data_IF_474702716136
#
_entry.id   IF_474702716136
#
_cell.length_a   1.000
_cell.length_b   1.000
_cell.length_c   1.000
_cell.angle_alpha   90.00
_cell.angle_beta   90.00
_cell.angle_gamma   90.00
#
_symmetry.space_group_name_H-M   'P 1'
#
loop_
_entity.id
_entity.type
_entity.pdbx_description
1 polymer ?
#
# COMPACT_ATOMS: atom_id res chain seq x y z
N UNK A 1 35.35 4.14 -16.44
CA UNK A 1 34.46 3.29 -16.41
C UNK A 1 34.50 3.22 -14.80
N UNK A 2 33.03 3.77 -13.98
CA UNK A 2 33.39 3.65 -12.65
C UNK A 2 32.86 2.44 -12.44
N UNK A 3 33.60 1.88 -11.18
CA UNK A 3 33.37 0.06 -10.83
C UNK A 3 32.27 0.84 -10.31
N UNK A 4 31.13 -0.77 -9.68
CA UNK A 4 30.11 -0.85 -9.66
C UNK A 4 30.30 -0.21 -8.11
N UNK A 5 31.33 -0.42 -7.73
CA UNK A 5 31.77 0.25 -5.81
C UNK A 5 31.66 1.00 -5.89
N UNK A 6 32.16 2.45 -6.81
CA UNK A 6 32.98 3.63 -6.97
C UNK A 6 31.09 4.24 -6.79
N UNK A 7 30.16 3.79 -7.66
CA UNK A 7 28.68 3.99 -7.73
C UNK A 7 28.05 4.00 -6.17
N UNK A 8 28.38 3.03 -5.63
CA UNK A 8 27.68 2.35 -4.30
C UNK A 8 27.98 3.16 -3.53
N UNK A 9 29.48 3.52 -3.48
CA UNK A 9 29.85 4.18 -2.56
C UNK A 9 29.58 6.07 -2.25
N UNK A 10 29.51 6.31 -3.62
CA UNK A 10 29.26 7.42 -4.40
C UNK A 10 27.60 8.07 -3.58
N UNK A 11 26.72 7.15 -4.27
CA UNK A 11 25.03 6.94 -3.87
C UNK A 11 25.29 6.76 -2.22
N UNK A 12 25.75 5.83 -1.37
CA UNK A 12 26.09 6.16 0.51
C UNK A 12 26.21 7.25 0.51
N UNK A 13 27.36 7.73 0.27
CA UNK A 13 27.33 9.17 0.31
C UNK A 13 26.14 10.46 0.42
N UNK A 14 26.11 10.59 -0.97
CA UNK A 14 24.40 11.56 -1.28
C UNK A 14 23.99 11.33 -0.44
N UNK A 15 23.30 10.21 0.28
CA UNK A 15 22.48 9.70 1.07
C UNK A 15 22.64 10.13 2.19
N UNK A 16 24.11 9.74 2.99
CA UNK A 16 24.36 10.91 4.47
C UNK A 16 24.15 11.75 4.88
N UNK A 17 24.38 12.86 2.84
CA UNK A 17 24.43 14.44 2.96
C UNK A 17 23.01 14.90 3.21
N UNK A 18 21.99 13.90 3.28
CA UNK A 18 20.53 14.44 3.05
C UNK A 18 20.60 15.24 4.78
N UNK A 19 21.32 14.94 5.74
CA UNK A 19 21.13 16.11 7.08
C UNK A 19 21.51 17.64 6.53
N UNK A 20 22.17 17.47 5.79
CA UNK A 20 23.17 19.13 5.59
C UNK A 20 21.85 19.89 4.31
N UNK A 21 19.99 19.42 4.16
CA UNK A 21 19.67 19.80 3.65
C UNK A 21 18.31 20.75 4.67
N UNK A 22 18.74 21.67 5.27
CA UNK A 22 17.69 22.16 6.51
C UNK A 22 16.50 22.17 5.33
N UNK A 23 16.31 22.60 4.16
CA UNK A 23 15.52 22.52 3.53
C UNK A 23 14.49 21.42 3.14
N UNK A 24 14.88 20.26 3.29
CA UNK A 24 14.42 19.23 2.79
C UNK A 24 12.87 18.71 3.10
N UNK A 25 12.06 19.25 2.23
CA UNK A 25 10.33 19.02 2.48
C UNK A 25 9.95 17.38 1.98
N UNK A 26 10.49 16.97 0.53
CA UNK A 26 9.92 15.73 0.28
C UNK A 26 11.38 15.14 -0.49
N UNK A 27 10.91 13.84 -0.25
CA UNK A 27 11.85 12.73 -0.96
C UNK A 27 10.99 11.59 -1.41
N UNK A 28 11.38 11.13 -2.65
CA UNK A 28 10.97 10.08 -3.28
C UNK A 28 12.32 9.17 -3.94
N UNK A 29 12.37 7.93 -2.99
CA UNK A 29 13.11 7.24 -3.73
C UNK A 29 12.56 5.70 -4.45
N UNK A 30 12.84 5.58 -5.81
CA UNK A 30 12.49 4.61 -6.60
C UNK A 30 13.40 3.57 -6.63
N UNK A 31 12.71 2.45 -5.80
CA UNK A 31 13.33 1.08 -5.69
C UNK A 31 13.42 0.83 -7.27
N UNK A 32 14.58 -0.58 -7.64
CA UNK A 32 14.16 -1.24 -9.25
C UNK A 32 13.62 -2.24 -8.83
N UNK A 33 11.74 -2.12 -9.67
CA UNK A 33 11.04 -2.96 -9.49
C UNK A 33 11.31 -4.42 -9.91
N UNK A 34 12.20 -4.95 -10.69
CA UNK A 34 12.45 -6.02 -10.65
C UNK A 34 13.32 -7.18 -10.66
N UNK A 35 13.08 -8.43 -10.44
CA UNK A 35 14.34 -8.81 -10.05
C UNK A 35 14.74 -10.00 -11.43
N UNK A 36 14.20 -9.48 -12.68
CA UNK A 36 14.30 -9.97 -13.95
C UNK A 36 15.33 -8.70 -14.82
N UNK A 37 16.22 -9.24 -15.19
CA UNK A 37 16.86 -7.82 -15.74
C UNK A 37 16.31 -7.40 -17.09
N UNK A 38 16.40 -6.55 -17.63
CA UNK A 38 16.06 -6.05 -19.40
C UNK A 38 16.03 -7.04 -19.88
N UNK A 39 16.91 -7.95 -20.07
CA UNK A 39 17.40 -8.71 -20.59
C UNK A 39 16.50 -10.10 -20.57
N UNK A 40 15.50 -10.09 -19.69
CA UNK A 40 14.35 -11.61 -19.56
C UNK A 40 15.45 -12.16 -18.66
N UNK A 41 16.87 -12.25 -18.37
CA UNK A 41 17.29 -12.54 -17.27
C UNK A 41 17.29 -12.52 -15.83
N UNK A 42 17.15 -13.44 -14.78
CA UNK A 42 17.14 -13.34 -13.66
C UNK A 42 18.47 -12.74 -12.90
N UNK A 43 18.43 -12.03 -12.42
CA UNK A 43 19.39 -11.42 -11.90
C UNK A 43 20.31 -11.90 -10.99
N UNK A 44 21.29 -12.48 -11.14
CA UNK A 44 21.82 -13.63 -10.46
C UNK A 44 22.37 -12.99 -8.98
N UNK A 45 22.41 -11.70 -9.25
CA UNK A 45 22.80 -11.29 -7.61
C UNK A 45 21.86 -11.46 -6.78
N UNK A 46 23.45 -11.73 -5.33
CA UNK A 46 22.80 -12.19 -4.50
C UNK A 46 21.32 -11.11 -3.80
N UNK A 47 20.54 -11.93 -3.23
CA UNK A 47 19.58 -11.19 -2.55
C UNK A 47 19.59 -10.07 -1.53
N UNK A 48 20.81 -10.44 -0.92
CA UNK A 48 20.72 -9.94 0.24
C UNK A 48 21.63 -8.51 0.01
N UNK A 49 22.42 -8.25 -1.28
CA UNK A 49 22.86 -7.37 -2.28
C UNK A 49 21.65 -5.54 -1.91
N UNK A 50 20.95 -6.43 -2.85
CA UNK A 50 19.49 -5.55 -3.26
C UNK A 50 18.74 -4.69 -2.07
N UNK A 51 18.44 -5.71 -0.99
CA UNK A 51 17.94 -5.36 0.07
C UNK A 51 18.47 -4.70 1.10
N UNK A 52 20.15 -5.11 1.37
CA UNK A 52 21.05 -4.35 2.18
C UNK A 52 21.13 -2.97 1.61
N UNK A 53 21.16 -2.71 0.45
CA UNK A 53 21.03 -1.37 -0.41
C UNK A 53 19.51 -0.85 -0.20
N UNK A 54 18.46 -1.43 -0.33
CA UNK A 54 17.36 -0.50 0.14
C UNK A 54 17.26 -0.04 1.38
N UNK A 55 17.71 -0.67 2.28
CA UNK A 55 17.95 -0.47 3.71
C UNK A 55 18.57 0.82 4.01
N UNK A 56 20.07 0.43 3.38
CA UNK A 56 20.70 1.02 3.98
C UNK A 56 20.08 3.12 3.35
N UNK A 57 19.71 3.09 2.50
CA UNK A 57 19.27 4.29 1.58
C UNK A 57 17.60 4.83 2.60
N UNK A 58 17.15 3.91 2.89
CA UNK A 58 15.44 4.18 4.02
C UNK A 58 16.03 4.66 5.30
N UNK A 59 17.31 4.12 5.72
CA UNK A 59 17.94 4.75 6.86
C UNK A 59 18.60 5.81 6.97
N UNK A 60 18.98 6.41 5.64
CA UNK A 60 19.63 7.33 5.61
C UNK A 60 18.70 8.21 5.58
N UNK A 61 17.76 8.54 4.66
CA UNK A 61 16.70 8.75 4.56
C UNK A 61 16.24 9.47 5.75
N UNK A 62 15.66 8.39 6.73
CA UNK A 62 14.74 8.46 7.98
C UNK A 62 16.01 9.48 9.36
N UNK A 63 16.93 9.41 8.66
CA UNK A 63 18.34 9.89 9.62
C UNK A 63 18.08 11.79 9.32
N UNK A 64 17.93 11.92 7.86
CA UNK A 64 17.48 13.35 6.97
C UNK A 64 16.37 13.79 8.23
N UNK A 65 15.18 12.85 8.18
CA UNK A 65 13.87 13.02 8.54
C UNK A 65 14.16 14.00 10.15
N UNK A 66 14.93 13.31 10.68
CA UNK A 66 15.21 13.91 11.94
C UNK A 66 15.88 15.54 12.45
N UNK A 67 16.67 15.54 11.55
CA UNK A 67 17.03 17.42 11.41
C UNK A 67 16.37 17.93 10.20
N UNK A 68 15.59 17.48 9.81
CA UNK A 68 14.37 18.04 8.66
C UNK A 68 13.26 18.45 8.90
N UNK A 69 12.40 19.12 8.50
CA UNK A 69 10.95 19.45 8.23
C UNK A 69 10.10 18.80 7.10
N UNK A 70 10.50 17.27 6.82
CA UNK A 70 10.13 16.61 5.55
C UNK A 70 8.99 16.39 6.07
N UNK A 71 7.75 16.94 5.26
CA UNK A 71 6.45 16.63 5.37
C UNK A 71 5.89 15.34 4.14
N UNK A 72 6.62 15.03 3.25
CA UNK A 72 6.32 14.10 2.45
C UNK A 72 7.36 13.15 2.20
N UNK A 73 6.96 11.44 2.03
CA UNK A 73 7.71 10.78 1.77
C UNK A 73 6.92 9.14 0.61
N UNK A 74 7.53 9.12 -0.34
CA UNK A 74 7.61 8.13 -1.45
C UNK A 74 8.42 7.45 -1.58
N UNK A 75 7.85 5.70 -1.20
CA UNK A 75 9.17 4.96 -1.38
C UNK A 75 8.72 4.01 -2.51
N UNK A 76 8.96 3.90 -3.42
CA UNK A 76 8.52 3.17 -4.30
C UNK A 76 9.03 2.10 -4.80
N UNK A 77 8.53 0.56 -4.94
CA UNK A 77 9.14 -0.85 -4.76
C UNK A 77 9.73 -1.02 -4.01
N UNK A 78 9.17 -0.84 -3.12
CA UNK A 78 9.95 -1.61 -1.55
C UNK A 78 9.89 -3.08 -1.84
N UNK A 79 10.88 -3.90 -1.35
CA UNK A 79 11.12 -5.44 -1.01
C UNK A 79 10.67 -5.40 0.40
N UNK A 80 9.73 -5.86 1.07
CA UNK A 80 8.88 -6.00 2.28
C UNK A 80 10.01 -7.39 3.00
N UNK A 81 10.91 -6.52 3.96
CA UNK A 81 11.44 -7.43 5.08
C UNK A 81 10.97 -7.26 6.55
N UNK A 82 11.61 -8.86 6.83
CA UNK A 82 10.82 -8.53 8.45
C UNK A 82 10.87 -7.15 9.05
N UNK A 83 10.21 -7.03 9.94
CA UNK A 83 10.06 -6.20 11.23
C UNK A 83 11.32 -5.41 11.83
N UNK A 84 12.53 -6.19 11.70
CA UNK A 84 13.33 -6.12 12.89
C UNK A 84 13.84 -5.19 11.53
N UNK A 85 14.07 -5.13 10.40
CA UNK A 85 15.09 -4.52 9.64
C UNK A 85 14.57 -3.05 9.12
N UNK A 86 13.05 -2.44 9.91
CA UNK A 86 12.98 -1.32 10.08
C UNK A 86 12.83 -0.61 11.07
N UNK A 87 13.26 -0.96 11.74
CA UNK A 87 13.28 0.33 13.30
C UNK A 87 13.18 1.07 13.39
N UNK A 88 13.63 1.82 12.36
CA UNK A 88 13.33 3.88 12.55
C UNK A 88 11.46 3.69 12.46
N UNK A 89 10.88 2.64 12.12
CA UNK A 89 9.12 3.31 11.70
C UNK A 89 8.49 3.67 12.75
N UNK A 90 8.72 3.30 14.07
CA UNK A 90 7.95 3.42 15.29
C UNK A 90 8.20 5.22 15.44
N UNK A 91 9.99 5.38 15.06
CA UNK A 91 9.86 6.42 15.17
C UNK A 91 9.09 7.99 14.11
N UNK A 92 8.77 7.17 13.43
CA UNK A 92 8.00 7.90 11.93
C UNK A 92 6.73 8.33 12.77
N UNK A 93 6.23 7.85 13.90
CA UNK A 93 4.87 7.72 14.99
C UNK A 93 5.38 9.54 15.42
N UNK A 94 5.75 10.15 15.72
CA UNK A 94 6.09 11.70 15.99
C UNK A 94 6.43 13.02 14.89
N UNK A 95 6.84 11.95 13.54
CA UNK A 95 7.46 13.22 12.50
C UNK A 95 6.46 13.73 12.00
N UNK A 96 6.70 15.34 11.17
CA UNK A 96 5.77 15.97 10.72
C UNK A 96 5.45 15.55 9.63
N UNK A 97 5.19 14.23 8.88
CA UNK A 97 5.17 14.05 7.81
C UNK A 97 3.36 13.91 7.96
N UNK A 98 3.07 14.79 6.53
CA UNK A 98 1.39 14.92 6.37
C UNK A 98 1.51 14.11 5.34
N UNK A 99 2.32 13.51 4.26
CA UNK A 99 2.18 12.62 3.15
C UNK A 99 2.67 11.50 3.48
N UNK A 100 2.39 10.28 3.16
CA UNK A 100 3.28 8.99 3.22
C UNK A 100 2.82 7.85 1.83
N UNK A 101 3.13 7.81 0.60
CA UNK A 101 3.31 7.00 -0.70
C UNK A 101 4.20 5.74 -0.65
N UNK A 102 3.88 4.62 -0.49
CA UNK A 102 4.56 3.56 -0.17
C UNK A 102 4.19 2.31 -1.29
N UNK A 103 4.88 2.06 -2.05
CA UNK A 103 4.74 0.86 -3.12
C UNK A 103 5.64 -0.20 -2.45
N UNK A 104 5.12 -1.72 -2.89
CA UNK A 104 5.48 -2.93 -2.29
C UNK A 104 5.68 -3.71 -3.71
N UNK A 105 6.65 -4.27 -3.61
CA UNK A 105 7.22 -5.59 -4.84
C UNK A 105 5.96 -6.45 -4.26
N UNK A 106 5.22 -7.23 -5.69
CA UNK A 106 3.83 -8.08 -5.12
C UNK A 106 4.51 -9.67 -4.31
N UNK A 107 3.95 -10.09 -3.32
CA UNK A 107 3.91 -11.27 -2.98
C UNK A 107 4.61 -12.36 -4.05
N UNK A 108 3.77 -12.76 -5.30
CA UNK A 108 4.56 -13.39 -5.84
C UNK A 108 6.08 -13.82 -6.29
N UNK A 109 6.80 -12.47 -6.66
CA UNK A 109 7.24 -12.21 -7.28
C UNK A 109 8.99 -12.05 -5.72
N UNK A 110 8.25 -11.72 -4.87
CA UNK A 110 9.48 -12.09 -4.05
C UNK A 110 9.59 -13.59 -3.38
N UNK A 111 8.19 -13.98 -2.96
CA UNK A 111 8.94 -15.86 -3.20
C UNK A 111 9.35 -16.64 -4.03
N UNK A 112 8.66 -16.10 -5.41
CA UNK A 112 10.04 -16.73 -6.78
C UNK A 112 11.39 -16.47 -6.35
N UNK A 113 12.02 -14.80 -5.97
CA UNK A 113 13.23 -14.30 -6.10
C UNK A 113 13.75 -15.11 -4.90
N UNK A 114 13.17 -15.48 -3.73
CA UNK A 114 13.81 -15.09 -1.98
C UNK A 114 13.73 -17.08 -1.81
N UNK A 115 12.82 -17.98 -2.89
CA UNK A 115 12.62 -19.16 -2.67
C UNK A 115 11.74 -19.80 -1.22
N UNK A 116 11.59 -18.31 -0.54
CA UNK A 116 11.18 -18.79 0.90
C UNK A 116 9.28 -17.82 1.02
N UNK A 117 8.59 -18.76 1.24
CA UNK A 117 7.60 -18.37 1.44
C UNK A 117 6.99 -17.14 2.68
N UNK A 118 7.82 -17.11 3.55
CA UNK A 118 8.09 -16.47 4.99
C UNK A 118 8.73 -15.14 4.54
N UNK A 119 9.41 -14.90 3.25
CA UNK A 119 9.73 -13.58 2.99
C UNK A 119 8.48 -12.52 2.33
N UNK A 120 7.33 -12.63 2.98
CA UNK A 120 6.09 -11.96 3.06
C UNK A 120 5.95 -10.50 4.07
N UNK A 121 6.72 -9.85 4.11
CA UNK A 121 6.63 -9.34 5.42
C UNK A 121 5.56 -8.36 5.52
N UNK A 122 5.02 -7.90 6.43
CA UNK A 122 3.75 -6.91 6.56
C UNK A 122 3.89 -5.59 5.87
N UNK A 123 2.69 -5.16 5.88
CA UNK A 123 2.58 -3.81 5.38
C UNK A 123 3.18 -2.52 7.00
N UNK A 124 2.57 -3.10 7.68
CA UNK A 124 3.31 -2.63 9.25
C UNK A 124 4.44 -2.72 9.30
N UNK A 125 5.33 -3.53 9.03
CA UNK A 125 7.01 -3.03 9.29
C UNK A 125 7.58 -1.92 8.08
N UNK A 126 6.19 -1.53 7.30
CA UNK A 126 6.89 0.13 6.71
C UNK A 126 6.17 1.21 7.28
N UNK A 127 4.82 0.76 7.44
CA UNK A 127 3.85 1.79 8.56
C UNK A 127 3.88 2.26 9.96
N UNK A 128 4.17 3.64 10.28
CA UNK A 128 4.02 4.26 11.82
C UNK A 128 2.69 3.81 12.44
N UNK A 129 2.63 2.96 13.74
CA UNK A 129 1.11 2.48 14.27
C UNK A 129 0.59 3.57 14.70
N UNK A 130 1.19 5.07 14.48
CA UNK A 130 0.23 5.98 14.81
C UNK A 130 0.80 7.62 13.84
N UNK A 131 -0.13 8.34 13.39
CA UNK A 131 0.75 9.79 13.16
C UNK A 131 -0.35 10.40 13.08
N UNK A 132 0.01 11.75 13.72
CA UNK A 132 -1.33 12.49 14.17
C UNK A 132 -1.39 13.60 13.13
N UNK A 133 0.00 13.94 12.39
CA UNK A 133 -0.25 14.86 11.44
C UNK A 133 -0.46 14.33 9.83
N UNK A 134 -0.29 12.96 9.86
CA UNK A 134 -0.85 12.13 8.43
C UNK A 134 -1.92 12.60 8.09
N UNK A 135 -2.24 13.01 6.68
CA UNK A 135 -3.08 13.42 5.96
C UNK A 135 -3.71 12.52 4.92
N UNK A 136 -2.39 11.66 4.08
CA UNK A 136 -2.42 11.26 3.09
C UNK A 136 -1.65 10.23 2.94
N UNK A 137 -2.23 8.64 2.62
CA UNK A 137 -1.67 7.62 2.83
C UNK A 137 -1.80 6.90 1.42
N UNK A 138 -0.61 6.50 1.17
CA UNK A 138 -0.70 5.45 -0.31
C UNK A 138 -0.10 4.83 -0.57
N UNK A 139 -1.00 3.11 -0.21
CA UNK A 139 -0.63 1.60 -0.23
C UNK A 139 -0.74 1.56 -1.34
N UNK A 140 0.17 0.54 -2.70
CA UNK A 140 -0.13 0.46 -3.83
C UNK A 140 1.58 -0.68 -3.80
N UNK A 141 0.77 -1.35 -5.19
CA UNK A 141 1.58 -2.84 -5.84
C UNK A 141 1.75 -2.71 -7.00
N UNK A 142 1.87 -2.16 -8.03
CA UNK A 142 1.99 -1.74 -9.49
C UNK A 142 2.27 -2.65 -10.47
N UNK A 143 2.60 -4.03 -9.60
CA UNK A 143 2.88 -5.39 -10.54
C UNK A 143 2.21 -6.09 -10.28
N UNK A 144 0.83 -5.98 -9.16
CA UNK A 144 -0.04 -7.43 -8.98
C UNK A 144 -0.69 -7.27 -7.42
N UNK A 145 -1.07 -7.93 -7.33
CA UNK A 145 -2.15 -8.44 -6.35
C UNK A 145 -1.31 -8.46 -5.18
N UNK A 146 -1.37 -7.30 -4.19
CA UNK A 146 -0.90 -7.36 -2.71
C UNK A 146 -1.77 -8.14 -1.33
N UNK A 147 -1.59 -8.69 -0.74
CA UNK A 147 -2.40 -8.72 0.73
C UNK A 147 -1.22 -9.31 1.61
N UNK A 148 -1.61 -8.82 2.61
CA UNK A 148 -0.95 -8.50 4.04
C UNK A 148 -1.66 -9.57 5.26
N UNK A 149 -1.58 -10.52 5.08
CA UNK A 149 -2.44 -11.51 5.94
C UNK A 149 -2.33 -11.21 7.59
N UNK A 150 -0.71 -10.58 7.79
CA UNK A 150 0.00 -10.58 9.00
C UNK A 150 -0.56 -9.00 9.37
N UNK A 151 -0.99 -8.11 8.62
CA UNK A 151 -1.31 -6.89 9.35
C UNK A 151 -2.21 -6.31 9.87
N UNK A 152 -2.01 -6.43 11.01
CA UNK A 152 -3.32 -6.03 12.16
C UNK A 152 -3.29 -4.48 12.02
N UNK A 153 -4.74 -4.37 10.52
CA UNK A 153 -4.96 -2.64 10.59
C UNK A 153 -5.64 -1.25 12.09
N UNK A 154 -6.20 -2.83 12.38
CA UNK A 154 -6.59 -1.95 13.74
C UNK A 154 -5.68 -1.59 14.59
N UNK A 155 -4.26 -1.99 14.68
CA UNK A 155 -3.20 -1.14 14.98
C UNK A 155 -2.89 0.17 15.07
N UNK A 156 -3.26 0.66 13.40
CA UNK A 156 -2.63 1.89 13.13
C UNK A 156 -4.03 3.13 13.66
N UNK A 157 -3.82 4.05 13.87
CA UNK A 157 -3.91 5.21 14.44
C UNK A 157 -3.70 6.71 13.25
N UNK A 158 -4.79 7.04 12.43
CA UNK A 158 -4.39 8.39 11.58
C UNK A 158 -5.39 9.22 11.89
N UNK A 159 -5.42 9.84 12.77
CA UNK A 159 -6.21 11.12 13.37
C UNK A 159 -6.47 12.10 12.03
N UNK A 160 -5.50 12.07 11.29
CA UNK A 160 -5.95 13.79 10.40
C UNK A 160 -6.01 12.81 8.99
N UNK A 161 -5.92 11.86 8.68
CA UNK A 161 -6.13 11.13 7.43
C UNK A 161 -7.45 11.53 6.43
N UNK A 162 -7.41 12.35 5.92
CA UNK A 162 -8.06 13.28 4.81
C UNK A 162 -8.03 12.41 3.54
N UNK A 163 -7.04 11.70 2.79
CA UNK A 163 -7.01 10.87 1.73
C UNK A 163 -6.50 9.77 1.61
N UNK A 164 -6.66 8.38 1.23
CA UNK A 164 -6.61 7.29 0.98
C UNK A 164 -6.29 6.82 -0.59
N UNK A 165 -5.30 6.11 -1.25
CA UNK A 165 -5.01 5.52 -2.17
C UNK A 165 -5.12 3.92 -1.84
N UNK A 166 -5.76 2.98 -2.46
CA UNK A 166 -4.94 1.77 -2.34
C UNK A 166 -4.76 0.94 -3.62
N UNK A 167 -3.81 0.33 -4.24
CA UNK A 167 -3.42 -0.25 -5.68
C UNK A 167 -3.51 -1.26 -5.20
N UNK A 168 -3.93 -2.51 -5.53
CA UNK A 168 -3.56 -3.78 -6.12
C UNK A 168 -4.06 -4.49 -4.72
N UNK A 169 -5.32 -3.71 -3.92
CA UNK A 169 -5.04 -4.84 -2.30
C UNK A 169 -6.40 -5.04 -2.31
N UNK A 170 -5.74 -6.62 -1.73
CA UNK A 170 -7.07 -7.64 -1.32
C UNK A 170 -8.00 -7.28 -0.01
N UNK A 171 -9.06 -6.99 -0.20
CA UNK A 171 -10.07 -6.84 1.09
C UNK A 171 -10.05 -8.49 2.01
N UNK A 172 -10.39 -8.27 3.05
CA UNK A 172 -10.77 -9.74 3.71
C UNK A 172 -12.25 -10.35 2.95
N UNK A 173 -12.27 -11.88 3.44
CA UNK A 173 -13.58 -12.48 2.94
C UNK A 173 -14.75 -12.25 3.70
N UNK A 174 -14.25 -11.30 4.89
CA UNK A 174 -15.51 -11.12 6.46
C UNK A 174 -15.02 -9.81 6.85
N UNK A 175 -15.83 -8.99 7.43
CA UNK A 175 -16.05 -7.58 7.65
C UNK A 175 -15.06 -8.36 9.24
N UNK A 176 -13.88 -7.87 9.37
CA UNK A 176 -12.51 -8.15 10.16
C UNK A 176 -12.63 -6.85 11.24
N UNK A 177 -12.21 -5.84 12.47
CA UNK A 177 -11.13 -4.87 13.03
C UNK A 177 -10.36 -4.61 12.20
N UNK A 178 -9.03 -6.26 11.76
CA UNK A 178 -8.09 -5.65 11.40
C UNK A 178 -7.99 -5.84 9.83
N UNK A 179 -9.02 -5.89 9.31
CA UNK A 179 -8.95 -5.80 8.05
C UNK A 179 -8.96 -4.67 7.09
N UNK A 180 -9.44 -4.56 6.20
CA UNK A 180 -8.70 -2.93 5.11
C UNK A 180 -10.35 -2.17 5.06
N UNK A 181 -11.38 -3.54 4.79
CA UNK A 181 -13.21 -2.66 5.12
C UNK A 181 -12.65 -1.88 6.53
N UNK A 182 -12.66 -1.98 7.72
CA UNK A 182 -13.04 -1.46 8.56
C UNK A 182 -12.04 -0.41 9.01
N UNK A 183 -10.50 -0.89 8.16
CA UNK A 183 -9.28 0.21 8.60
C UNK A 183 -10.01 1.43 7.85
N UNK A 184 -10.83 1.49 6.47
CA UNK A 184 -11.57 2.91 6.10
C UNK A 184 -12.40 3.33 6.62
N UNK A 185 -13.76 2.54 7.40
CA UNK A 185 -14.17 3.02 7.78
C UNK A 185 -13.95 3.69 9.11
N UNK A 186 -13.01 3.25 9.87
CA UNK A 186 -12.50 4.21 11.20
C UNK A 186 -12.51 5.77 10.86
N UNK A 187 -12.35 5.79 9.45
CA UNK A 187 -11.65 7.56 9.05
C UNK A 187 -12.93 8.00 8.34
N UNK A 188 -14.23 7.52 8.83
CA UNK A 188 -15.31 8.02 8.08
C UNK A 188 -15.74 9.41 8.11
N UNK A 189 -15.66 9.50 9.46
CA UNK A 189 -15.69 11.53 9.61
C UNK A 189 -14.35 12.14 9.00
N UNK A 190 -13.53 11.76 8.47
CA UNK A 190 -12.31 12.77 7.83
C UNK A 190 -11.69 12.42 6.33
N UNK A 191 -11.78 10.95 5.94
CA UNK A 191 -11.51 10.68 4.94
C UNK A 191 -12.72 11.83 3.64
N UNK A 192 -12.08 12.12 3.31
CA UNK A 192 -12.42 13.38 2.00
C UNK A 192 -12.08 12.69 0.50
N UNK A 193 -11.20 11.72 0.73
CA UNK A 193 -10.72 11.09 -0.99
C UNK A 193 -10.42 9.84 -0.57
N UNK A 194 -10.77 9.07 -1.56
CA UNK A 194 -10.69 7.37 -1.82
C UNK A 194 -10.17 7.39 -3.14
N UNK A 195 -9.46 6.54 -2.76
CA UNK A 195 -9.19 6.13 -4.84
C UNK A 195 -8.86 4.19 -4.38
N UNK A 196 -9.35 3.36 -5.45
CA UNK A 196 -8.72 2.13 -5.13
C UNK A 196 -8.83 1.90 -6.25
N UNK A 197 -7.48 1.23 -7.07
CA UNK A 197 -6.89 0.47 -8.21
C UNK A 197 -6.76 -0.34 -8.00
N UNK A 198 -7.47 -1.32 -9.45
CA UNK A 198 -7.46 -2.95 -9.02
C UNK A 198 -7.61 -3.48 -7.65
N UNK A 199 -8.60 -3.04 -7.06
CA UNK A 199 -8.29 -3.90 -5.37
C UNK A 199 -9.48 -4.89 -6.03
N UNK A 200 -9.44 -6.08 -4.90
CA UNK A 200 -9.70 -7.42 -4.86
C UNK A 200 -10.59 -7.70 -3.50
N UNK A 201 -11.64 -8.44 -3.56
CA UNK A 201 -12.57 -9.41 -2.73
C UNK A 201 -11.57 -10.54 -2.70
N UNK A 202 -10.88 -11.34 -1.54
CA UNK A 202 -10.82 -12.56 -0.86
C UNK A 202 -11.63 -13.32 -1.14
N UNK A 203 -11.53 -14.57 -1.81
CA UNK A 203 -12.77 -15.90 -1.60
C UNK A 203 -12.02 -16.72 -1.34
N UNK A 204 -11.64 -17.19 0.29
CA UNK A 204 -11.62 -18.26 0.58
C UNK A 204 -11.41 -19.80 -0.22
N UNK A 205 -13.17 -19.79 -0.04
CA UNK A 205 -13.88 -21.13 -0.37
C UNK A 205 -14.79 -20.57 -1.54
N UNK A 206 -14.83 -21.40 -2.75
CA UNK A 206 -15.92 -21.24 -3.61
C UNK A 206 -16.90 -21.87 -2.99
N UNK A 207 -17.08 -22.38 -2.61
CA UNK A 207 -18.37 -23.01 -1.83
C UNK A 207 -19.34 -21.88 0.00
N UNK A 208 -18.27 -20.77 -0.39
CA UNK A 208 -18.46 -19.89 0.97
C UNK A 208 -19.32 -18.82 0.48
N UNK A 209 -20.16 -17.88 0.86
CA UNK A 209 -20.45 -16.80 0.49
C UNK A 209 -19.31 -15.73 0.37
N UNK A 210 -18.66 -15.08 -0.44
CA UNK A 210 -17.59 -14.35 -0.64
C UNK A 210 -18.31 -12.87 0.18
N UNK A 211 -17.03 -12.07 0.64
CA UNK A 211 -17.50 -10.84 0.99
C UNK A 211 -17.70 -9.69 -0.71
N UNK A 212 -18.93 -9.76 -0.66
CA UNK A 212 -19.19 -9.32 -2.42
C UNK A 212 -18.90 -7.47 -2.16
N UNK A 213 -18.54 -7.23 -3.76
CA UNK A 213 -18.32 -5.70 -3.82
C UNK A 213 -19.40 -4.64 -3.57
N UNK A 214 -20.76 -4.98 -3.87
CA UNK A 214 -22.09 -4.76 -3.62
C UNK A 214 -22.17 -4.40 -2.52
N UNK A 215 -22.03 -5.47 -1.51
CA UNK A 215 -22.32 -5.41 0.27
C UNK A 215 -21.15 -4.40 0.68
N UNK A 216 -19.89 -4.05 0.17
CA UNK A 216 -18.54 -2.84 0.38
C UNK A 216 -19.79 -1.49 0.14
N UNK A 217 -19.85 -1.47 -1.27
CA UNK A 217 -20.41 -0.06 -1.58
C UNK A 217 -21.43 0.15 -0.58
N UNK A 218 -22.25 -0.51 -0.39
CA UNK A 218 -23.56 -0.45 0.33
C UNK A 218 -23.32 0.48 1.59
N UNK A 219 -22.63 -0.35 2.63
CA UNK A 219 -22.03 0.23 3.77
C UNK A 219 -21.14 1.22 3.97
N UNK A 220 -20.59 1.64 2.46
CA UNK A 220 -19.43 2.86 2.43
C UNK A 220 -20.43 3.85 2.19
N UNK A 221 -21.54 3.37 1.38
CA UNK A 221 -22.54 4.94 1.57
C UNK A 221 -23.16 5.04 2.36
N UNK A 222 -23.03 4.29 3.20
CA UNK A 222 -23.91 5.00 4.50
C UNK A 222 -22.95 5.20 5.42
N UNK A 223 -21.77 4.88 5.83
CA UNK A 223 -20.79 5.27 7.01
C UNK A 223 -19.88 6.22 6.43
N UNK A 224 -19.40 6.59 5.62
CA UNK A 224 -18.46 7.34 4.79
C UNK A 224 -18.93 9.00 4.17
N UNK A 225 -19.47 9.35 5.18
CA UNK A 225 -20.14 10.53 4.89
C UNK A 225 -19.52 11.71 4.65
N UNK A 226 -18.31 11.87 4.99
CA UNK A 226 -17.59 13.25 4.75
C UNK A 226 -17.09 13.03 2.83
N UNK A 227 -16.98 11.91 2.58
CA UNK A 227 -16.73 11.35 1.35
C UNK A 227 -16.59 12.17 -0.02
N UNK A 228 -15.78 12.66 -0.35
CA UNK A 228 -16.50 13.95 -1.34
C UNK A 228 -15.99 13.29 -2.89
N UNK A 229 -15.01 12.72 -3.02
CA UNK A 229 -14.09 11.96 -4.26
C UNK A 229 -13.88 10.48 -3.73
N UNK A 230 -14.87 9.76 -4.27
CA UNK A 230 -14.42 8.23 -5.09
C UNK A 230 -14.40 8.11 -5.80
N UNK A 231 -12.91 7.67 -6.55
CA UNK A 231 -12.23 7.01 -8.03
C UNK A 231 -11.85 5.58 -7.78
N UNK A 232 -12.56 4.73 -8.41
CA UNK A 232 -12.65 3.46 -8.61
C UNK A 232 -12.21 3.18 -10.23
N UNK A 233 -10.71 2.46 -10.54
CA UNK A 233 -10.45 2.01 -11.78
C UNK A 233 -9.88 0.48 -11.57
N UNK A 234 -10.31 -0.20 -12.97
CA UNK A 234 -10.26 -1.29 -13.25
C UNK A 234 -11.20 -2.11 -12.33
N UNK A 235 -11.49 -3.58 -12.99
CA UNK A 235 -12.50 -3.77 -12.09
C UNK A 235 -12.45 -4.59 -10.55
N UNK A 236 -13.37 -4.39 -9.90
CA UNK A 236 -13.51 -4.90 -8.78
C UNK A 236 -13.42 -6.46 -8.79
N UNK A 237 -12.43 -6.94 -8.82
CA UNK A 237 -12.47 -8.67 -8.97
C UNK A 237 -12.21 -9.06 -7.61
N UNK A 238 -12.52 -10.34 -8.09
CA UNK A 238 -12.08 -11.24 -6.85
C UNK A 238 -10.99 -12.12 -6.64
N UNK A 239 -10.53 -13.06 -5.83
CA UNK A 239 -9.28 -13.78 -5.89
C UNK A 239 -9.23 -14.49 -4.80
N UNK A 240 -9.00 -15.60 -5.14
CA UNK A 240 -8.66 -16.90 -4.48
C UNK A 240 -6.98 -16.88 -4.22
N UNK A 241 -6.62 -17.51 -3.23
CA UNK A 241 -5.40 -18.25 -3.09
C UNK A 241 -5.24 -19.45 -3.84
N UNK A 242 -4.05 -19.48 -4.53
CA UNK A 242 -3.55 -20.76 -4.98
C UNK A 242 -2.38 -20.51 -4.36
N UNK A 243 -1.48 -22.15 -4.14
CA UNK A 243 -0.62 -22.67 -3.67
C UNK A 243 0.67 -22.26 -4.40
N UNK A 244 0.44 -21.96 -5.58
CA UNK A 244 2.10 -22.35 -6.66
C UNK A 244 1.47 -20.79 -6.92
N UNK A 245 0.63 -19.75 -7.60
CA UNK A 245 0.53 -18.61 -8.35
C UNK A 245 0.28 -17.93 -7.72
N UNK A 246 0.05 -17.91 -6.14
CA UNK A 246 -0.45 -16.90 -5.17
C UNK A 246 -1.95 -16.50 -5.51
N UNK A 247 -2.39 -15.04 -5.52
CA UNK A 247 -3.98 -14.87 -5.94
C UNK A 247 -3.93 -14.47 -6.84
N UNK A 248 -5.45 -15.23 -7.72
CA UNK A 248 -5.62 -15.60 -8.88
C UNK A 248 -6.92 -14.89 -8.85
N UNK A 249 -7.34 -14.55 -10.32
CA UNK A 249 -8.84 -14.02 -10.40
C UNK A 249 -9.72 -15.39 -10.26
N UNK A 250 -10.92 -14.97 -9.12
CA UNK A 250 -11.80 -15.82 -9.19
C UNK A 250 -13.17 -15.35 -10.45
N UNK A 251 -13.06 -16.40 -11.38
CA UNK A 251 -14.12 -16.46 -12.60
C UNK A 251 -15.23 -16.54 -12.47
N UNK A 252 -15.72 -17.45 -11.29
CA UNK A 252 -17.19 -18.14 -11.23
C UNK A 252 -18.13 -16.94 -11.04
N UNK A 253 -18.15 -16.20 -10.87
CA UNK A 253 -18.84 -15.11 -10.50
C UNK A 253 -19.97 -14.91 -10.94
N UNK A 254 -20.98 -15.16 -10.83
CA UNK A 254 -21.96 -14.69 -12.18
C UNK A 254 -22.19 -13.68 -12.48
N UNK A 255 -23.16 -13.37 -13.38
CA UNK A 255 -23.52 -11.69 -14.29
C UNK A 255 -24.63 -11.24 -12.94
N UNK A 256 -24.91 -11.70 -12.43
CA UNK A 256 -25.92 -11.23 -11.37
C UNK A 256 -25.26 -10.28 -10.43
N UNK A 257 -24.03 -11.15 -9.53
CA UNK A 257 -22.94 -10.44 -8.78
C UNK A 257 -22.41 -9.33 -9.19
N UNK A 258 -21.98 -9.18 -10.44
CA UNK A 258 -21.12 -7.92 -11.43
C UNK A 258 -22.25 -6.80 -11.87
N UNK A 259 -23.25 -7.09 -12.45
CA UNK A 259 -24.15 -6.29 -12.10
C UNK A 259 -24.72 -6.10 -10.82
N UNK A 260 -24.72 -6.74 -9.82
CA UNK A 260 -25.07 -5.90 -8.85
C UNK A 260 -23.81 -5.14 -7.80
N UNK A 261 -22.87 -5.44 -8.14
CA UNK A 261 -21.48 -4.79 -7.76
C UNK A 261 -21.61 -3.57 -8.34
N UNK A 262 -21.48 -3.44 -9.65
CA UNK A 262 -21.48 -2.26 -10.79
C UNK A 262 -22.90 -1.47 -10.34
N UNK A 263 -23.94 -1.56 -10.09
CA UNK A 263 -25.02 -0.73 -9.51
C UNK A 263 -25.09 -0.26 -8.33
N UNK A 264 -24.65 -1.00 -7.47
CA UNK A 264 -23.87 -0.36 -6.02
C UNK A 264 -22.94 0.41 -5.96
N UNK A 265 -22.29 0.31 -6.93
CA UNK A 265 -21.02 1.49 -6.78
C UNK A 265 -21.02 2.95 -7.28
N UNK A 266 -22.08 2.42 -8.41
CA UNK A 266 -22.86 3.61 -9.38
C UNK A 266 -24.14 4.67 -8.46
N UNK A 267 -24.26 3.89 -7.60
CA UNK A 267 -25.09 4.70 -6.56
C UNK A 267 -24.35 4.99 -5.55
N UNK A 268 -23.19 4.53 -5.48
CA UNK A 268 -22.77 5.49 -3.71
C UNK A 268 -21.87 6.72 -4.45
N UNK A 269 -21.11 6.42 -5.94
CA UNK A 269 -20.84 7.63 -6.56
C UNK A 269 -21.85 8.58 -6.92
N UNK A 270 -22.92 8.47 -7.59
CA UNK A 270 -23.77 9.63 -7.48
C UNK A 270 -24.65 10.27 -6.09
N UNK A 271 -24.39 9.57 -4.97
CA UNK A 271 -24.71 9.65 -3.63
C UNK A 271 -23.85 10.97 -3.25
N UNK A 272 -21.98 10.31 -3.83
CA UNK A 272 -21.01 11.55 -2.99
C UNK A 272 -21.19 13.05 -4.05
N UNK A 273 -21.30 12.26 -5.39
CA UNK A 273 -21.67 13.64 -5.98
C UNK A 273 -23.26 14.51 -6.19
N UNK A 274 -24.13 13.75 -5.86
CA UNK A 274 -25.40 14.93 -4.65
C UNK A 274 -24.82 15.17 -3.54
N UNK A 275 -24.15 14.82 -2.96
CA UNK A 275 -23.73 15.35 -1.31
C UNK A 275 -22.89 16.57 -1.43
N UNK A 276 -21.95 16.86 -2.48
CA UNK A 276 -20.87 17.91 -2.87
C UNK A 276 -21.75 19.34 -3.51
N UNK A 277 -22.82 18.64 -4.30
CA UNK A 277 -23.99 19.67 -5.01
C UNK A 277 -24.77 20.10 -3.57
N UNK A 278 -24.97 20.20 -2.59
CA UNK A 278 -26.09 20.43 -1.92
C UNK A 278 -24.95 21.66 -1.36
N UNK A 279 -23.41 21.14 -1.00
CA UNK A 279 -22.88 22.06 -0.01
C UNK A 279 -22.15 23.63 -0.80
N UNK A 280 -22.55 23.59 -2.22
CA UNK A 280 -22.50 25.11 -2.61
C UNK A 280 -23.46 26.08 -2.52
#
# INVERSE_FOLDING_TARGET
>A
MLEVADLEEALTEAFCALDRLPRLECVTANFWPTFISQSGKEIRESPFWFTSRQLTVIHSIYHAMKTSRMTSLSLNNVVMMPVSCYDFVSTLTNSPLSHLSLSVVPNADISAWSGSKEINGSLGALLPLSNPTLKSLELRSPQGPYHSLETKLSSFHYPSLESLVLENTIFDQMPSPDGVEEFVIRQKSRLHHLELQSCASYVANPSVDARLWSSIWQRWAAELTSLRELVVDGDSGYVVLDAEWGYVTYKPISTTVAEGDSSSLRMFQDAIVSACQVVA
#
